data_IF_650472854415
#
_entry.id   IF_650472854415
#
_cell.length_a   1.000
_cell.length_b   1.000
_cell.length_c   1.000
_cell.angle_alpha   90.00
_cell.angle_beta   90.00
_cell.angle_gamma   90.00
#
_symmetry.space_group_name_H-M   'P 1'
#
loop_
_entity.id
_entity.type
_entity.pdbx_description
1 polymer ?
#
# COMPACT_ATOMS: atom_id res chain seq x y z
N UNK A 1 21.85 -5.40 -35.47
CA UNK A 1 22.65 -6.27 -34.58
C UNK A 1 21.08 -5.70 -34.07
N UNK A 2 20.48 -6.71 -33.78
CA UNK A 2 18.92 -7.08 -33.32
C UNK A 2 19.13 -6.83 -31.58
N UNK A 3 18.15 -6.16 -31.00
CA UNK A 3 18.14 -5.43 -29.55
C UNK A 3 16.61 -6.13 -29.18
N UNK A 4 16.95 -7.05 -28.71
CA UNK A 4 15.49 -7.43 -27.85
C UNK A 4 14.92 -6.84 -26.98
N UNK A 5 13.81 -6.95 -26.56
CA UNK A 5 12.73 -6.13 -25.76
C UNK A 5 13.27 -5.98 -24.07
N UNK A 6 13.99 -7.72 -24.02
CA UNK A 6 14.86 -7.19 -22.42
C UNK A 6 15.95 -6.66 -22.46
N UNK A 7 16.79 -6.50 -23.49
CA UNK A 7 17.70 -5.55 -23.57
C UNK A 7 17.54 -4.15 -23.75
N UNK A 8 16.17 -3.50 -24.28
CA UNK A 8 15.38 -2.49 -24.34
C UNK A 8 15.27 -2.19 -22.42
N UNK A 9 14.38 -2.66 -21.87
CA UNK A 9 13.93 -3.01 -20.55
C UNK A 9 15.77 -2.83 -19.82
N UNK A 10 16.38 -3.66 -19.85
CA UNK A 10 17.76 -3.14 -19.16
C UNK A 10 18.16 -1.92 -19.73
N UNK A 11 18.00 -1.58 -20.53
CA UNK A 11 18.54 0.27 -20.83
C UNK A 11 17.99 0.86 -20.03
N UNK A 12 16.72 1.13 -20.01
CA UNK A 12 15.39 1.44 -19.30
C UNK A 12 16.26 1.93 -17.88
N UNK A 13 16.05 0.78 -17.01
CA UNK A 13 17.14 0.57 -15.73
C UNK A 13 17.96 1.22 -15.64
N UNK A 14 19.07 1.48 -16.70
CA UNK A 14 20.55 2.34 -16.49
C UNK A 14 19.87 3.57 -16.56
N UNK A 15 18.95 3.71 -17.40
CA UNK A 15 18.37 5.51 -17.84
C UNK A 15 17.72 6.11 -16.74
N UNK A 16 17.08 5.25 -15.75
CA UNK A 16 16.17 5.93 -14.46
C UNK A 16 17.20 6.03 -13.55
N UNK A 17 18.26 4.89 -12.99
CA UNK A 17 19.42 5.46 -12.26
C UNK A 17 20.21 6.41 -12.88
N UNK A 18 20.37 7.15 -13.99
CA UNK A 18 20.94 8.02 -13.95
C UNK A 18 20.14 9.35 -14.19
N UNK A 19 19.10 8.92 -13.53
CA UNK A 19 17.70 10.15 -13.73
C UNK A 19 17.15 10.81 -14.96
N UNK A 20 17.11 9.91 -15.89
CA UNK A 20 16.94 10.03 -17.24
C UNK A 20 15.05 10.46 -17.37
N UNK A 21 14.62 11.15 -18.35
CA UNK A 21 13.13 11.39 -18.26
C UNK A 21 12.73 10.35 -19.51
N UNK A 22 11.76 9.65 -19.30
CA UNK A 22 10.87 8.55 -20.52
C UNK A 22 10.78 9.20 -21.54
N UNK A 23 10.89 10.66 -22.27
CA UNK A 23 11.06 10.87 -23.18
C UNK A 23 12.52 11.05 -23.79
N UNK A 24 13.00 11.17 -22.95
CA UNK A 24 14.48 11.02 -23.59
C UNK A 24 15.03 9.76 -23.96
N UNK A 25 14.64 8.70 -22.89
CA UNK A 25 14.62 7.13 -23.39
C UNK A 25 14.03 6.81 -24.69
N UNK A 26 12.73 7.27 -24.72
CA UNK A 26 12.07 6.87 -26.04
C UNK A 26 12.49 7.65 -27.17
N UNK A 27 13.00 8.54 -27.09
CA UNK A 27 13.81 9.10 -27.98
C UNK A 27 15.25 8.73 -28.67
N UNK A 28 15.84 7.98 -27.71
CA UNK A 28 16.74 7.14 -28.20
C UNK A 28 16.82 6.31 -28.78
N UNK A 29 15.34 5.55 -28.03
CA UNK A 29 15.34 4.11 -28.78
C UNK A 29 14.54 4.43 -30.12
N UNK A 30 14.09 5.60 -30.55
CA UNK A 30 13.20 5.53 -31.71
C UNK A 30 14.43 6.17 -33.36
N UNK A 31 15.33 6.64 -32.51
CA UNK A 31 16.63 7.11 -33.36
C UNK A 31 17.53 5.64 -33.57
N UNK A 32 17.58 5.26 -32.23
CA UNK A 32 18.39 3.74 -32.63
C UNK A 32 17.85 2.67 -33.11
N UNK A 33 16.73 2.54 -32.92
CA UNK A 33 15.67 1.20 -33.16
C UNK A 33 14.58 1.23 -34.24
N UNK A 34 14.34 3.00 -34.38
CA UNK A 34 13.21 2.88 -35.65
C UNK A 34 11.93 2.27 -35.43
N UNK A 35 11.66 1.36 -35.79
CA UNK A 35 10.50 0.52 -35.76
C UNK A 35 10.30 -0.58 -34.87
N UNK A 36 11.68 -1.38 -34.26
CA UNK A 36 11.86 -1.96 -33.38
C UNK A 36 11.88 -1.52 -32.21
N UNK A 37 11.49 -0.08 -31.77
CA UNK A 37 12.12 0.64 -30.64
C UNK A 37 10.55 0.42 -29.43
N UNK A 38 10.43 0.35 -28.79
CA UNK A 38 9.27 0.60 -27.38
C UNK A 38 8.59 1.60 -27.80
N UNK A 39 7.09 0.98 -27.79
CA UNK A 39 6.29 2.24 -27.91
C UNK A 39 6.59 3.11 -26.29
N UNK A 40 6.36 4.20 -26.91
CA UNK A 40 6.07 5.06 -25.77
C UNK A 40 5.46 5.17 -24.08
N UNK A 41 4.40 4.65 -24.13
CA UNK A 41 3.32 3.84 -22.97
C UNK A 41 3.91 2.84 -22.56
N UNK A 42 5.06 2.03 -23.03
CA UNK A 42 5.24 0.79 -22.71
C UNK A 42 6.88 1.35 -21.88
N UNK A 43 7.62 2.54 -22.71
CA UNK A 43 8.52 3.09 -21.55
C UNK A 43 8.19 4.01 -20.20
N UNK A 44 7.20 4.35 -20.36
CA UNK A 44 6.97 5.14 -19.47
C UNK A 44 6.21 4.21 -18.30
N UNK A 45 5.69 3.16 -18.41
CA UNK A 45 5.27 2.29 -17.56
C UNK A 45 6.31 1.40 -17.04
N UNK A 46 7.38 1.26 -17.76
CA UNK A 46 8.65 0.74 -16.71
C UNK A 46 9.10 1.45 -16.27
N UNK A 47 9.77 3.04 -16.75
CA UNK A 47 10.04 4.16 -15.65
C UNK A 47 9.37 3.88 -14.46
N UNK A 48 8.04 4.49 -14.37
CA UNK A 48 7.35 4.06 -12.64
C UNK A 48 7.45 3.18 -12.55
N UNK A 49 7.30 1.89 -12.55
CA UNK A 49 7.92 0.52 -12.11
C UNK A 49 8.98 0.30 -11.62
N UNK A 50 9.64 1.04 -12.23
CA UNK A 50 11.51 1.10 -11.72
C UNK A 50 11.29 2.17 -10.58
N UNK A 51 11.00 2.97 -10.76
CA UNK A 51 11.26 4.26 -10.14
C UNK A 51 10.47 3.72 -8.14
N UNK A 52 9.62 3.24 -8.42
CA UNK A 52 8.53 2.40 -7.31
C UNK A 52 9.62 1.01 -7.06
N UNK A 53 10.82 0.90 -7.22
CA UNK A 53 11.74 0.19 -6.69
C UNK A 53 11.89 -1.41 -7.00
N UNK A 54 11.15 -1.44 -8.44
CA UNK A 54 11.29 -3.07 -8.82
C UNK A 54 12.24 -3.39 -9.59
N UNK A 55 13.17 -4.02 -8.94
CA UNK A 55 14.44 -4.81 -10.08
C UNK A 55 14.47 -5.72 -10.96
N UNK A 56 12.85 -6.17 -11.20
CA UNK A 56 13.04 -7.24 -12.15
C UNK A 56 13.01 -6.11 -13.58
N UNK A 57 13.79 -6.95 -14.63
CA UNK A 57 13.63 -6.09 -15.93
C UNK A 57 12.64 -7.54 -16.90
N UNK A 58 12.34 -8.29 -16.45
CA UNK A 58 11.36 -9.35 -17.18
C UNK A 58 10.06 -9.22 -16.75
N UNK A 59 8.66 -8.75 -17.84
CA UNK A 59 8.02 -9.18 -17.35
C UNK A 59 7.28 -10.00 -16.24
N UNK A 60 7.33 -9.61 -15.05
CA UNK A 60 6.22 -10.99 -14.25
C UNK A 60 5.60 -11.54 -14.93
N UNK A 61 5.22 -12.46 -14.76
CA UNK A 61 4.45 -13.03 -15.14
C UNK A 61 3.30 -12.80 -14.62
N UNK A 62 2.62 -12.15 -14.87
CA UNK A 62 0.77 -11.84 -13.89
C UNK A 62 0.42 -13.64 -13.14
N UNK A 63 1.02 -13.35 -11.99
CA UNK A 63 0.44 -14.08 -11.41
C UNK A 63 -0.90 -13.80 -11.11
N UNK A 64 -1.43 -15.19 -11.94
CA UNK A 64 -2.96 -14.90 -12.24
C UNK A 64 -3.68 -14.95 -10.46
N UNK A 65 -3.91 -13.61 -9.92
CA UNK A 65 -4.12 -13.16 -8.79
C UNK A 65 -3.94 -14.43 -7.71
N UNK A 66 -2.83 -14.08 -7.16
CA UNK A 66 -3.00 -15.12 -5.43
C UNK A 66 -3.80 -14.72 -4.29
N UNK A 67 -4.77 -14.53 -4.79
CA UNK A 67 -5.84 -13.75 -3.86
C UNK A 67 -6.44 -14.81 -2.40
N UNK A 68 -5.44 -15.90 -2.01
CA UNK A 68 -6.08 -16.78 -0.64
C UNK A 68 -5.14 -15.95 0.23
N UNK A 69 -3.97 -16.06 -0.16
CA UNK A 69 -2.71 -16.00 1.17
C UNK A 69 -2.49 -14.72 2.03
N UNK A 70 -2.34 -13.62 1.16
CA UNK A 70 -2.41 -12.35 1.52
C UNK A 70 -3.66 -11.87 2.35
N UNK A 71 -4.64 -11.90 1.56
CA UNK A 71 -6.09 -11.98 2.82
C UNK A 71 -6.48 -11.94 3.27
N UNK A 72 -5.90 -13.58 3.88
CA UNK A 72 -6.57 -13.86 5.32
C UNK A 72 -5.35 -13.30 6.12
N UNK A 73 -4.65 -13.29 6.32
CA UNK A 73 -3.43 -12.44 7.64
C UNK A 73 -3.85 -11.06 7.24
N UNK A 74 -4.23 -10.26 6.55
CA UNK A 74 -4.89 -9.24 6.46
C UNK A 74 -6.45 -8.89 7.29
N UNK A 75 -7.11 -9.67 6.72
CA UNK A 75 -8.33 -10.23 6.97
C UNK A 75 -8.58 -10.22 8.71
N UNK A 76 -7.19 -11.54 8.96
CA UNK A 76 -7.15 -11.82 10.21
C UNK A 76 -6.65 -10.50 11.39
N UNK A 77 -5.68 -10.07 11.08
CA UNK A 77 -5.22 -8.73 11.34
C UNK A 77 -6.50 -7.38 11.38
N UNK A 78 -7.08 -7.04 10.10
CA UNK A 78 -8.38 -6.07 10.22
C UNK A 78 -9.52 -7.25 11.13
N UNK A 79 -10.06 -8.34 11.63
CA UNK A 79 -10.48 -8.38 12.59
C UNK A 79 -10.08 -8.57 13.68
N UNK A 80 -8.39 -8.70 14.53
CA UNK A 80 -8.55 -8.55 15.56
C UNK A 80 -8.88 -6.62 15.89
N UNK A 81 -8.33 -6.05 14.98
CA UNK A 81 -8.42 -4.99 15.31
C UNK A 81 -9.86 -4.02 15.44
N UNK A 82 -10.57 -4.40 14.92
CA UNK A 82 -12.09 -4.00 14.67
C UNK A 82 -12.76 -4.64 16.20
N UNK A 83 -12.26 -5.84 16.46
CA UNK A 83 -13.23 -6.20 18.28
C UNK A 83 -11.98 -5.64 18.87
N UNK A 84 -10.27 -5.62 18.93
CA UNK A 84 -10.10 -4.78 19.68
C UNK A 84 -10.36 -3.41 20.16
N UNK A 85 -10.71 -2.22 19.21
CA UNK A 85 -11.58 -0.76 19.29
C UNK A 85 -13.05 -1.38 19.56
N UNK A 86 -13.90 -2.73 19.13
CA UNK A 86 -15.05 -2.74 19.96
C UNK A 86 -15.20 -2.89 21.62
N UNK A 87 -14.26 -3.55 21.88
CA UNK A 87 -14.13 -3.72 23.68
C UNK A 87 -13.72 -2.44 23.92
N UNK A 88 -12.39 -1.52 23.49
CA UNK A 88 -12.18 -0.74 23.59
C UNK A 88 -13.54 0.48 24.00
N UNK A 89 -14.31 0.51 22.85
CA UNK A 89 -15.35 1.19 22.87
C UNK A 89 -16.91 0.74 23.77
N UNK A 90 -16.89 0.00 24.50
CA UNK A 90 -17.57 -1.14 25.29
C UNK A 90 -16.90 -0.60 27.07
N UNK A 91 -15.81 -0.58 26.86
CA UNK A 91 -15.02 -0.01 28.33
C UNK A 91 -14.76 1.65 28.32
N UNK A 92 -14.74 2.01 27.82
CA UNK A 92 -14.78 3.47 27.77
C UNK A 92 -16.48 4.26 27.93
N UNK A 93 -17.46 3.25 27.60
CA UNK A 93 -18.94 3.70 27.77
C UNK A 93 -19.24 2.80 29.36
N UNK A 94 -18.72 1.71 29.86
CA UNK A 94 -18.70 1.65 31.13
C UNK A 94 -17.84 2.25 31.96
N UNK A 95 -16.56 3.10 32.08
CA UNK A 95 -16.29 3.55 32.67
C UNK A 95 -16.86 5.08 33.08
N UNK A 96 -17.41 5.54 31.90
CA UNK A 96 -18.07 6.86 32.04
C UNK A 96 -19.62 6.58 32.88
N UNK A 97 -20.07 5.80 32.84
CA UNK A 97 -21.63 4.82 33.55
C UNK A 97 -20.83 4.96 34.87
N UNK A 98 -19.97 4.26 35.35
CA UNK A 98 -19.34 4.12 36.59
C UNK A 98 -19.01 5.05 37.91
N UNK A 99 -18.17 5.63 36.99
CA UNK A 99 -17.98 7.50 37.29
C UNK A 99 -18.93 8.65 37.33
N UNK A 100 -20.12 8.23 36.91
CA UNK A 100 -21.77 8.86 36.91
C UNK A 100 -22.49 8.25 38.06
N UNK A 101 -22.13 6.80 38.35
CA UNK A 101 -22.98 6.07 39.26
C UNK A 101 -22.51 6.43 40.45
N UNK A 102 -20.78 6.48 40.76
CA UNK A 102 -20.54 6.82 41.88
C UNK A 102 -20.65 8.17 42.83
N UNK A 103 -20.65 9.43 40.96
CA UNK A 103 -21.44 10.83 41.93
C UNK A 103 -22.70 10.87 42.02
N UNK A 104 -23.12 10.15 41.44
CA UNK A 104 -24.79 9.55 42.13
C UNK A 104 -25.15 9.26 43.05
N UNK A 105 -24.16 7.61 43.20
CA UNK A 105 -24.09 7.01 44.85
C UNK A 105 -23.60 7.91 45.96
N UNK A 106 -22.88 8.23 45.56
CA UNK A 106 -22.27 9.81 46.69
C UNK A 106 -23.38 10.81 47.22
N UNK A 107 -24.47 11.30 46.30
CA UNK A 107 -25.54 11.97 46.46
C UNK A 107 -26.70 10.88 46.85
N UNK A 108 -26.47 10.17 47.17
CA UNK A 108 -28.09 9.46 47.56
C UNK A 108 -27.80 8.69 48.64
N UNK A 109 -26.43 8.71 48.91
CA UNK A 109 -25.87 7.97 50.08
C UNK A 109 -25.64 8.89 51.11
N UNK A 110 -25.48 10.55 51.01
CA UNK A 110 -25.75 11.82 51.88
C UNK A 110 -27.54 12.08 52.42
N UNK A 111 -28.91 11.30 51.43
CA UNK A 111 -29.96 11.45 52.26
C UNK A 111 -30.09 10.47 52.70
N UNK A 112 -29.54 9.21 53.26
CA UNK A 112 -30.04 7.73 53.84
C UNK A 112 -29.40 8.02 55.32
N UNK A 113 -28.53 8.63 55.70
CA UNK A 113 -27.85 9.65 56.75
C UNK A 113 -28.04 10.57 57.18
N UNK A 114 -28.61 11.10 57.17
CA UNK A 114 -29.05 12.82 58.12
C UNK A 114 -30.04 12.49 59.53
N UNK A 115 -29.21 12.07 60.75
CA UNK A 115 -30.38 11.99 61.59
C UNK A 115 -31.55 12.66 62.52
#
# INVERSE_FOLDING_TARGET
MEVTRVEQRAYIKIAVLRGRNEMECHSEFVEALGNNALPYRTVARWVVKLKQGCVSTSDEQGSGRPVSVRTDLARAVIEQLMDEDRRSRQQTKTDRETRIVMSTLCVLCCHSFAP
#
